data_IF_048476148860
#
_entry.id   IF_048476148860
#
_cell.length_a   1.000
_cell.length_b   1.000
_cell.length_c   1.000
_cell.angle_alpha   90.00
_cell.angle_beta   90.00
_cell.angle_gamma   90.00
#
_symmetry.space_group_name_H-M   'P 1'
#
loop_
_entity.id
_entity.type
_entity.pdbx_description
1 polymer ?
#
# COMPACT_ATOMS: atom_id res chain seq x y z
N UNK A 1 -9.33 -14.56 18.46
CA UNK A 1 -10.25 -14.58 19.62
C UNK A 1 -11.29 -15.43 19.53
N UNK A 2 -11.58 -16.75 19.79
CA UNK A 2 -12.86 -17.36 19.41
C UNK A 2 -13.74 -17.36 20.54
N UNK A 3 -15.31 -17.13 19.92
CA UNK A 3 -15.75 -17.32 21.55
C UNK A 3 -17.23 -18.35 20.98
N UNK A 4 -17.86 -19.26 22.00
CA UNK A 4 -19.26 -19.48 20.93
C UNK A 4 -19.91 -18.95 22.27
N UNK A 5 -21.47 -18.67 22.04
CA UNK A 5 -22.27 -18.41 23.50
C UNK A 5 -23.49 -19.91 22.83
N UNK A 6 -24.46 -20.39 23.72
CA UNK A 6 -25.49 -21.08 23.32
C UNK A 6 -26.70 -20.11 24.13
N UNK A 7 -27.48 -19.53 22.93
CA UNK A 7 -28.18 -18.96 23.51
C UNK A 7 -29.87 -20.13 23.35
N UNK A 8 -30.01 -20.67 23.84
CA UNK A 8 -30.98 -22.00 24.64
C UNK A 8 -30.56 -22.95 23.99
N UNK A 9 -31.32 -23.46 22.46
CA UNK A 9 -31.13 -24.39 21.56
C UNK A 9 -30.31 -23.97 20.68
N UNK A 10 -29.87 -22.54 20.15
CA UNK A 10 -29.50 -22.26 18.99
C UNK A 10 -27.68 -21.52 19.53
N UNK A 11 -26.79 -21.60 18.35
CA UNK A 11 -25.38 -21.44 18.72
C UNK A 11 -24.80 -20.25 18.00
N UNK A 12 -24.38 -19.39 18.47
CA UNK A 12 -23.83 -18.08 18.36
C UNK A 12 -21.85 -18.06 18.06
N UNK A 13 -21.70 -18.13 17.02
CA UNK A 13 -19.80 -18.24 17.00
C UNK A 13 -19.63 -16.84 16.72
N UNK A 14 -18.54 -16.67 17.10
CA UNK A 14 -17.56 -15.34 17.18
C UNK A 14 -16.01 -15.32 17.15
N UNK A 15 -15.47 -14.92 15.73
CA UNK A 15 -13.82 -15.16 15.63
C UNK A 15 -13.93 -13.92 15.43
N UNK A 16 -12.52 -13.55 16.08
CA UNK A 16 -12.58 -11.89 15.97
C UNK A 16 -10.70 -12.22 15.76
N UNK A 17 -9.63 -11.33 14.98
CA UNK A 17 -8.15 -11.06 14.90
C UNK A 17 -7.81 -9.77 14.33
N UNK A 18 -7.26 -9.37 15.08
CA UNK A 18 -6.40 -7.54 14.82
C UNK A 18 -5.10 -7.94 14.42
N UNK A 19 -4.13 -7.51 13.71
CA UNK A 19 -2.82 -7.64 13.62
C UNK A 19 -2.49 -6.10 13.30
N UNK A 20 -1.04 -5.78 13.82
CA UNK A 20 -0.75 -4.39 13.63
C UNK A 20 1.12 -5.01 13.31
N UNK A 21 1.09 -3.95 12.08
CA UNK A 21 2.52 -3.61 12.10
C UNK A 21 3.15 -2.52 11.68
N UNK A 22 4.40 -2.00 12.42
CA UNK A 22 5.00 -0.87 12.05
C UNK A 22 6.61 -1.20 11.80
N UNK A 23 7.01 -1.43 10.33
CA UNK A 23 8.06 -1.59 9.96
C UNK A 23 9.14 -0.25 9.50
N UNK A 24 9.95 -0.12 9.91
CA UNK A 24 10.92 0.88 9.41
C UNK A 24 12.03 0.19 8.70
N UNK A 25 12.52 0.45 7.15
CA UNK A 25 13.45 0.59 6.50
C UNK A 25 14.44 1.66 5.99
N UNK A 26 15.60 1.45 6.19
CA UNK A 26 16.50 2.47 5.34
C UNK A 26 17.57 1.79 5.10
N UNK A 27 17.63 2.61 3.80
CA UNK A 27 18.24 1.68 2.40
C UNK A 27 19.38 3.51 2.01
N UNK A 28 20.98 2.99 2.32
CA UNK A 28 21.69 3.98 2.35
C UNK A 28 22.85 4.18 1.24
N UNK A 29 23.30 4.97 0.59
CA UNK A 29 24.41 4.48 -0.74
C UNK A 29 23.44 3.46 -2.04
N UNK A 30 22.16 3.70 -2.09
CA UNK A 30 21.84 2.56 -2.99
C UNK A 30 21.97 3.18 -3.94
N UNK A 31 22.75 2.31 -5.40
CA UNK A 31 22.99 3.02 -6.71
C UNK A 31 21.71 2.99 -7.66
N UNK A 32 21.64 3.98 -8.39
CA UNK A 32 20.79 4.26 -9.11
C UNK A 32 21.22 4.89 -10.15
N UNK A 33 21.42 4.06 -11.13
CA UNK A 33 21.99 4.45 -12.42
C UNK A 33 21.26 4.06 -13.71
N UNK A 34 21.66 4.34 -14.61
CA UNK A 34 21.01 4.54 -16.27
C UNK A 34 22.58 4.40 -16.90
N UNK A 35 22.19 3.23 -17.21
CA UNK A 35 23.48 2.84 -18.78
C UNK A 35 22.88 2.74 -20.04
N UNK A 36 24.42 3.18 -20.73
CA UNK A 36 24.43 3.50 -22.03
C UNK A 36 24.79 2.27 -22.64
N UNK A 37 25.78 2.76 -23.94
CA UNK A 37 26.25 1.54 -24.49
C UNK A 37 27.49 1.17 -23.95
N UNK A 38 27.93 -0.16 -23.75
CA UNK A 38 28.92 -0.76 -22.96
C UNK A 38 30.24 0.31 -23.90
N UNK A 39 31.29 0.33 -23.08
CA UNK A 39 32.47 0.69 -23.65
C UNK A 39 33.59 -0.36 -23.68
N UNK A 40 33.58 -1.41 -24.71
CA UNK A 40 33.95 -1.94 -24.86
C UNK A 40 35.86 -2.43 -25.08
N UNK A 41 36.33 -1.07 -25.74
CA UNK A 41 37.86 -0.47 -25.68
C UNK A 41 38.00 -0.79 -24.25
N UNK A 42 37.35 -0.22 -23.52
CA UNK A 42 37.77 0.27 -22.09
C UNK A 42 37.59 -0.63 -20.74
N UNK A 43 36.33 -1.37 -21.34
CA UNK A 43 35.52 -2.24 -20.27
C UNK A 43 35.26 -1.55 -19.76
N UNK A 44 34.42 -0.73 -19.62
CA UNK A 44 33.75 0.14 -18.61
C UNK A 44 32.51 0.42 -19.09
N UNK A 45 31.45 0.30 -18.17
CA UNK A 45 30.44 1.15 -18.77
C UNK A 45 30.09 2.15 -18.57
N UNK A 46 29.62 2.51 -18.86
CA UNK A 46 29.21 4.18 -19.88
C UNK A 46 27.62 4.69 -19.05
N UNK A 47 27.68 5.57 -17.88
CA UNK A 47 26.66 5.69 -17.25
C UNK A 47 25.81 6.93 -18.00
N UNK A 48 24.89 6.87 -18.20
CA UNK A 48 23.87 8.32 -19.18
C UNK A 48 23.56 8.81 -17.96
N UNK A 49 23.47 8.07 -16.35
CA UNK A 49 23.15 8.56 -15.18
C UNK A 49 23.28 7.85 -14.05
N UNK A 50 24.28 9.22 -13.03
CA UNK A 50 25.05 8.31 -11.83
C UNK A 50 24.37 8.52 -10.49
N UNK A 51 23.59 8.08 -9.96
CA UNK A 51 22.82 8.37 -8.47
C UNK A 51 22.97 7.57 -7.63
N UNK A 52 23.42 8.21 -6.29
CA UNK A 52 23.15 7.44 -5.15
C UNK A 52 21.84 8.12 -4.16
N UNK A 53 20.96 7.24 -3.66
CA UNK A 53 19.87 7.54 -2.86
C UNK A 53 19.68 6.89 -1.89
N UNK A 54 19.64 7.61 -0.85
CA UNK A 54 19.43 7.33 0.49
C UNK A 54 18.08 7.14 0.25
N UNK A 55 17.28 6.17 1.18
CA UNK A 55 15.65 6.33 0.91
C UNK A 55 15.31 5.69 2.75
N UNK A 56 14.20 6.48 3.44
CA UNK A 56 13.49 6.02 4.68
C UNK A 56 12.46 6.05 5.02
N UNK A 57 12.00 4.38 4.73
CA UNK A 57 10.68 4.12 4.62
C UNK A 57 9.88 3.53 5.48
N UNK A 58 8.93 4.10 6.13
CA UNK A 58 7.43 3.24 7.40
C UNK A 58 6.51 2.96 6.65
N UNK A 59 6.25 1.15 6.76
CA UNK A 59 5.49 1.03 6.13
C UNK A 59 4.38 0.83 7.81
N UNK A 60 3.22 0.94 7.76
CA UNK A 60 2.08 0.74 9.12
C UNK A 60 0.89 -0.49 8.51
N UNK A 61 0.61 -1.26 8.81
CA UNK A 61 -0.23 -1.97 8.45
C UNK A 61 -1.47 -2.27 9.61
N UNK A 62 -2.27 -2.42 9.23
CA UNK A 62 -3.31 -2.53 9.92
C UNK A 62 -4.45 -3.44 9.71
N UNK A 63 -5.11 -4.89 10.33
CA UNK A 63 -5.51 -5.79 9.90
C UNK A 63 -6.60 -5.98 10.71
N UNK A 64 -7.87 -6.28 10.62
CA UNK A 64 -9.63 -6.59 11.59
C UNK A 64 -9.80 -7.28 11.06
N UNK A 65 -10.28 -8.57 11.54
CA UNK A 65 -11.29 -9.83 11.31
C UNK A 65 -12.49 -9.94 12.31
N UNK A 66 -13.62 -9.92 11.98
CA UNK A 66 -14.87 -9.96 13.38
C UNK A 66 -15.78 -10.66 11.95
N UNK A 67 -15.97 -12.09 12.43
CA UNK A 67 -16.93 -12.83 11.52
C UNK A 67 -18.14 -13.34 12.89
N UNK A 68 -18.91 -13.74 12.33
CA UNK A 68 -20.07 -14.31 13.14
C UNK A 68 -20.87 -15.43 12.40
N UNK A 69 -21.04 -16.61 13.09
CA UNK A 69 -22.12 -17.61 12.33
C UNK A 69 -22.96 -18.06 13.54
N UNK A 70 -24.47 -17.99 12.96
CA UNK A 70 -25.60 -17.97 13.77
C UNK A 70 -25.64 -19.55 13.35
N UNK A 71 -26.05 -20.19 14.12
CA UNK A 71 -27.21 -21.67 13.77
C UNK A 71 -28.32 -22.02 14.65
N UNK A 72 -29.38 -22.02 13.84
CA UNK A 72 -30.26 -21.90 14.41
C UNK A 72 -30.47 -24.00 15.38
N UNK A 73 -31.58 -23.69 16.11
CA UNK A 73 -31.47 -25.18 17.06
C UNK A 73 -31.58 -26.64 16.43
N UNK A 74 -32.67 -26.82 14.93
CA UNK A 74 -32.41 -27.41 14.44
C UNK A 74 -31.32 -27.88 13.14
N UNK A 75 -30.27 -27.14 12.96
CA UNK A 75 -29.14 -27.12 12.38
C UNK A 75 -29.13 -26.71 10.90
N UNK A 76 -30.90 -26.66 10.48
CA UNK A 76 -31.32 -26.50 9.30
C UNK A 76 -30.75 -25.12 8.82
N UNK A 77 -30.72 -24.07 9.58
CA UNK A 77 -30.63 -22.85 9.30
C UNK A 77 -29.16 -22.14 9.78
N UNK A 78 -28.29 -21.87 8.96
CA UNK A 78 -27.27 -21.29 9.37
C UNK A 78 -26.89 -19.45 8.22
N UNK A 79 -26.68 -18.92 9.27
CA UNK A 79 -25.91 -17.47 9.06
C UNK A 79 -25.00 -17.05 9.34
N UNK A 80 -23.65 -16.40 8.58
CA UNK A 80 -22.46 -16.15 8.59
C UNK A 80 -22.48 -14.78 8.14
N UNK A 81 -22.33 -14.07 8.82
CA UNK A 81 -21.57 -12.20 8.93
C UNK A 81 -19.62 -12.02 9.04
N UNK A 82 -19.61 -12.06 7.94
CA UNK A 82 -18.24 -12.07 7.63
C UNK A 82 -17.05 -10.63 7.57
N UNK A 83 -16.55 -10.36 7.77
CA UNK A 83 -15.64 -8.75 7.79
C UNK A 83 -14.34 -9.11 7.91
N UNK A 84 -13.53 -8.69 7.17
CA UNK A 84 -12.17 -8.06 6.84
C UNK A 84 -11.93 -6.56 6.75
N UNK A 85 -11.07 -5.99 7.35
CA UNK A 85 -10.59 -4.41 7.45
C UNK A 85 -9.30 -4.69 7.03
N UNK A 86 -9.06 -4.09 6.13
CA UNK A 86 -7.03 -3.69 6.23
C UNK A 86 -7.10 -1.91 5.71
N UNK A 87 -5.95 -1.63 6.63
CA UNK A 87 -5.11 -0.43 6.16
C UNK A 87 -3.98 -0.38 5.97
N UNK A 88 -3.21 0.25 4.77
CA UNK A 88 -1.70 -0.24 4.56
C UNK A 88 -1.33 1.54 4.54
N UNK A 89 -0.73 2.01 5.26
CA UNK A 89 0.04 3.26 4.84
C UNK A 89 1.33 3.15 4.55
N UNK A 90 2.13 3.72 3.57
CA UNK A 90 3.37 4.07 3.56
C UNK A 90 4.09 5.24 3.20
N UNK A 91 5.30 5.51 4.06
CA UNK A 91 5.73 7.15 4.29
C UNK A 91 7.14 6.77 3.75
N UNK A 92 7.64 7.05 3.03
CA UNK A 92 9.09 7.18 1.72
C UNK A 92 9.43 8.82 2.05
N UNK A 93 10.13 8.86 2.43
CA UNK A 93 11.52 10.30 2.13
C UNK A 93 12.66 9.75 1.17
N UNK A 94 12.95 10.08 -0.31
CA UNK A 94 14.36 9.69 -0.88
C UNK A 94 15.01 11.04 -1.35
N UNK A 95 15.98 10.63 -0.54
CA UNK A 95 17.00 12.16 -1.49
C UNK A 95 18.18 11.25 -2.44
N UNK A 96 18.35 12.13 -3.42
CA UNK A 96 19.47 11.50 -4.24
C UNK A 96 20.39 12.40 -4.55
N UNK A 97 21.30 12.41 -4.70
CA UNK A 97 22.73 12.84 -5.26
C UNK A 97 23.51 12.49 -6.69
N UNK A 98 23.82 12.56 -7.78
CA UNK A 98 24.49 12.19 -8.57
C UNK A 98 24.54 13.70 -9.83
N UNK A 99 24.79 12.58 -10.76
CA UNK A 99 25.15 12.99 -12.06
C UNK A 99 23.58 13.07 -13.53
N UNK A 100 23.01 14.05 -13.90
CA UNK A 100 21.87 13.64 -15.05
C UNK A 100 22.43 13.48 -16.22
N UNK A 101 21.59 12.81 -16.94
CA UNK A 101 21.56 12.47 -18.36
C UNK A 101 22.58 13.73 -19.33
N UNK A 102 22.28 14.87 -18.67
CA UNK A 102 22.86 16.10 -19.35
C UNK A 102 24.30 16.07 -18.69
N UNK A 103 24.79 15.76 -18.13
CA UNK A 103 26.49 16.31 -16.89
C UNK A 103 26.38 16.67 -15.80
N UNK A 104 25.29 17.28 -15.70
CA UNK A 104 24.60 17.98 -14.80
C UNK A 104 24.48 17.59 -12.86
N UNK A 105 25.16 18.25 -12.35
CA UNK A 105 25.26 17.38 -10.89
C UNK A 105 23.62 18.03 -10.47
N UNK A 106 23.46 17.02 -9.82
CA UNK A 106 21.98 17.05 -9.80
C UNK A 106 21.41 16.49 -7.94
N UNK A 107 20.77 17.02 -7.57
CA UNK A 107 20.35 16.84 -5.80
C UNK A 107 18.61 17.04 -6.24
N UNK A 108 17.91 15.68 -5.85
CA UNK A 108 16.43 16.10 -5.85
C UNK A 108 15.55 15.14 -4.46
N UNK A 109 14.59 15.39 -4.41
CA UNK A 109 14.39 14.61 -2.96
C UNK A 109 12.55 14.76 -3.48
N UNK A 110 12.16 13.18 -2.89
CA UNK A 110 11.09 12.80 -3.11
C UNK A 110 10.17 12.22 -1.75
N UNK A 111 9.07 13.34 -1.13
CA UNK A 111 8.09 12.99 -0.19
C UNK A 111 6.84 12.38 -0.29
N UNK A 112 6.93 10.99 -0.36
CA UNK A 112 5.96 10.23 -0.46
C UNK A 112 5.16 9.57 0.76
N UNK A 113 3.82 10.00 0.96
CA UNK A 113 3.12 9.63 1.60
C UNK A 113 1.73 8.90 1.12
N UNK A 114 1.29 7.87 1.09
CA UNK A 114 -0.03 6.53 0.81
C UNK A 114 -0.49 5.96 1.49
N UNK A 115 -2.02 5.89 1.77
CA UNK A 115 -3.01 5.22 2.80
C UNK A 115 -3.90 4.47 1.28
N UNK A 116 -4.06 3.15 1.73
CA UNK A 116 -4.95 2.40 1.30
C UNK A 116 -6.17 1.62 2.58
N UNK A 117 -7.23 2.22 2.49
CA UNK A 117 -8.47 0.94 3.60
C UNK A 117 -9.28 0.39 2.04
N UNK A 118 -9.06 -1.00 2.46
CA UNK A 118 -10.05 -1.70 2.08
C UNK A 118 -11.10 -2.67 3.51
N UNK A 119 -12.01 -2.38 2.81
CA UNK A 119 -13.72 -3.52 3.95
C UNK A 119 -13.86 -4.14 2.75
N UNK A 120 -14.29 -5.28 3.05
CA UNK A 120 -15.54 -6.35 2.68
C UNK A 120 -16.08 -6.79 3.45
N UNK A 121 -17.37 -7.00 3.77
CA UNK A 121 -18.22 -7.52 4.28
C UNK A 121 -19.52 -8.43 3.50
N UNK A 122 -19.41 -9.93 4.02
CA UNK A 122 -20.78 -10.78 3.36
C UNK A 122 -21.31 -11.38 4.62
N UNK A 123 -22.71 -11.31 4.19
CA UNK A 123 -23.61 -11.85 4.52
C UNK A 123 -23.98 -13.11 3.76
N UNK A 124 -24.02 -14.18 4.27
CA UNK A 124 -24.31 -15.51 3.63
C UNK A 124 -25.72 -16.29 4.44
N UNK A 125 -26.39 -16.95 4.05
CA UNK A 125 -27.54 -17.41 4.59
C UNK A 125 -27.34 -19.10 3.72
N UNK A 126 -27.53 -20.29 4.84
CA UNK A 126 -27.69 -21.73 4.37
C UNK A 126 -28.93 -22.29 4.90
N UNK A 127 -30.16 -22.42 4.21
CA UNK A 127 -31.45 -23.12 4.94
C UNK A 127 -31.35 -24.54 4.07
N UNK A 128 -31.74 -25.65 5.19
CA UNK A 128 -32.12 -26.59 4.56
C UNK A 128 -33.50 -27.04 4.68
N UNK A 129 -34.49 -27.50 4.09
CA UNK A 129 -35.80 -28.01 4.29
C UNK A 129 -35.94 -29.41 3.87
N UNK A 130 -36.81 -30.01 4.14
CA UNK A 130 -37.49 -31.22 3.86
C UNK A 130 -36.73 -32.06 2.53
N UNK A 131 -36.96 -31.50 1.47
CA UNK A 131 -37.21 -31.55 0.22
C UNK A 131 -35.99 -30.57 -0.59
N UNK A 132 -35.80 -29.59 0.09
CA UNK A 132 -35.02 -28.48 -0.83
C UNK A 132 -33.93 -27.85 0.24
N UNK A 133 -33.38 -26.75 -0.59
CA UNK A 133 -31.63 -26.32 0.12
C UNK A 133 -31.91 -24.59 -0.63
N UNK A 134 -31.45 -23.54 0.14
CA UNK A 134 -31.42 -22.44 -0.64
C UNK A 134 -30.12 -21.65 0.04
N UNK A 135 -29.09 -21.68 -0.38
CA UNK A 135 -27.91 -20.67 -0.22
C UNK A 135 -28.08 -19.42 -1.02
N UNK A 136 -27.80 -18.42 -0.17
CA UNK A 136 -27.38 -17.30 -1.02
C UNK A 136 -26.11 -16.36 0.17
N UNK A 137 -26.22 -15.09 -0.96
CA UNK A 137 -25.10 -14.35 -0.42
C UNK A 137 -25.59 -12.97 -0.52
N UNK A 138 -24.75 -12.05 0.67
CA UNK A 138 -24.55 -10.78 -0.34
C UNK A 138 -23.46 -10.17 0.25
N UNK A 139 -22.89 -9.37 -0.59
CA UNK A 139 -21.53 -8.56 0.03
C UNK A 139 -21.72 -7.35 -0.65
N UNK A 140 -20.66 -6.83 0.44
CA UNK A 140 -20.04 -5.54 0.36
C UNK A 140 -19.14 -4.74 0.38
N UNK A 141 -18.74 -4.33 -0.57
CA UNK A 141 -16.90 -3.88 -0.95
C UNK A 141 -16.32 -2.43 -0.85
N UNK A 142 -15.89 -2.38 -0.02
CA UNK A 142 -14.69 -0.24 -0.08
C UNK A 142 -13.59 -0.44 -0.51
N UNK A 143 -13.02 0.00 -0.96
CA UNK A 143 -11.69 0.53 -1.39
C UNK A 143 -11.90 2.28 -1.56
N UNK A 144 -10.65 2.41 -0.64
CA UNK A 144 -10.26 4.13 -0.86
C UNK A 144 -8.48 4.04 -1.02
N UNK A 145 -7.87 4.59 -1.60
CA UNK A 145 -6.43 4.84 -2.12
C UNK A 145 -6.36 6.38 -2.27
N UNK A 146 -5.67 6.68 -1.03
CA UNK A 146 -5.53 8.47 -0.73
C UNK A 146 -3.83 8.83 -0.78
N UNK A 147 -3.14 9.78 -1.24
CA UNK A 147 -2.00 10.05 -1.63
C UNK A 147 -2.21 11.71 -1.57
N UNK A 148 -1.95 12.11 -0.12
CA UNK A 148 -2.30 13.82 0.09
C UNK A 148 -1.60 14.51 -0.26
N UNK A 149 0.09 14.54 -0.39
CA UNK A 149 0.78 15.25 -0.34
C UNK A 149 1.96 14.79 -1.19
N UNK A 150 2.09 14.12 -2.35
CA UNK A 150 3.52 13.72 -2.93
C UNK A 150 4.30 14.82 -3.35
N UNK A 151 5.41 14.93 -2.78
CA UNK A 151 6.22 16.34 -3.13
C UNK A 151 7.64 15.91 -3.71
N UNK A 152 8.00 16.29 -4.74
CA UNK A 152 9.31 16.28 -5.38
C UNK A 152 9.96 17.83 -5.92
N UNK A 153 10.88 17.44 -5.68
CA UNK A 153 11.88 18.57 -5.68
C UNK A 153 13.06 18.16 -6.54
N UNK A 154 13.57 19.17 -7.23
CA UNK A 154 15.09 18.87 -8.39
C UNK A 154 15.96 20.09 -8.34
N UNK A 155 17.44 19.92 -7.70
CA UNK A 155 17.93 21.21 -7.74
C UNK A 155 19.12 20.89 -9.10
N UNK A 156 19.99 21.62 -9.71
CA UNK A 156 20.88 21.34 -10.33
C UNK A 156 21.76 22.45 -10.53
N UNK A 157 23.12 21.98 -10.80
CA UNK A 157 23.82 22.84 -11.03
C UNK A 157 24.90 22.61 -12.17
N UNK A 158 24.05 23.19 -13.40
CA UNK A 158 24.40 22.98 -14.74
C UNK A 158 25.58 23.83 -15.24
N UNK A 159 25.95 24.74 -14.56
CA UNK A 159 27.21 25.24 -14.42
C UNK A 159 28.82 24.81 -13.76
N UNK A 160 28.25 23.57 -13.00
CA UNK A 160 29.43 23.25 -12.09
C UNK A 160 29.87 24.25 -11.51
N UNK A 161 29.16 25.36 -10.99
CA UNK A 161 29.72 26.15 -10.38
C UNK A 161 29.61 26.41 -8.51
N UNK A 162 29.18 25.00 -8.04
CA UNK A 162 28.96 25.39 -6.93
C UNK A 162 27.32 25.63 -6.19
N UNK A 163 27.04 26.34 -7.12
CA UNK A 163 25.55 27.27 -7.02
C UNK A 163 24.02 26.10 -7.62
N UNK A 164 23.45 25.07 -6.86
CA UNK A 164 22.25 24.56 -7.46
C UNK A 164 21.24 25.61 -7.51
N UNK A 165 20.40 25.18 -8.57
CA UNK A 165 19.79 26.29 -8.29
C UNK A 165 18.11 25.12 -8.85
N UNK A 166 16.81 25.79 -8.36
CA UNK A 166 15.35 24.85 -8.50
C UNK A 166 15.21 25.22 -9.95
N UNK A 167 15.54 23.30 -10.25
CA UNK A 167 14.88 22.83 -12.11
C UNK A 167 13.31 23.70 -11.95
N UNK A 168 12.87 24.15 -13.24
CA UNK A 168 12.19 24.45 -13.20
C UNK A 168 11.00 23.62 -14.61
N UNK A 169 11.79 22.46 -14.40
CA UNK A 169 10.89 21.53 -15.57
C UNK A 169 9.75 20.41 -14.60
N UNK A 170 9.32 19.44 -15.22
CA UNK A 170 8.60 18.94 -15.08
C UNK A 170 8.72 17.96 -13.59
N UNK A 171 9.87 18.10 -12.79
CA UNK A 171 10.89 17.34 -12.18
C UNK A 171 10.39 18.17 -10.63
N UNK A 172 9.55 19.27 -10.75
CA UNK A 172 8.74 19.56 -9.69
C UNK A 172 7.47 19.63 -9.59
N UNK A 173 7.04 18.39 -8.67
CA UNK A 173 5.46 18.11 -8.62
C UNK A 173 4.69 18.64 -7.35
N UNK A 174 3.83 18.59 -6.84
CA UNK A 174 2.84 18.23 -5.92
C UNK A 174 1.89 17.83 -6.22
N UNK A 175 1.51 16.65 -5.90
CA UNK A 175 0.12 15.26 -6.23
C UNK A 175 -0.47 15.26 -4.85
N UNK A 176 -1.79 15.37 -5.29
CA UNK A 176 -3.25 15.24 -4.14
C UNK A 176 -4.18 14.18 -5.13
N UNK A 177 -4.03 12.99 -5.18
CA UNK A 177 -4.90 11.78 -5.28
C UNK A 177 -5.71 11.23 -3.96
N UNK A 178 -7.30 11.11 -4.89
CA UNK A 178 -8.33 10.25 -3.82
C UNK A 178 -8.93 9.49 -4.63
N UNK A 179 -8.59 7.63 -4.53
CA UNK A 179 -9.80 7.54 -5.00
C UNK A 179 -10.28 6.19 -4.38
N UNK A 180 -12.05 6.35 -4.15
CA UNK A 180 -13.19 5.50 -3.47
C UNK A 180 -13.46 4.91 -4.64
N UNK A 181 -13.97 3.90 -4.28
CA UNK A 181 -14.60 2.57 -4.63
C UNK A 181 -15.54 1.74 -3.86
N UNK A 182 -17.04 1.56 -4.08
CA UNK A 182 -17.54 0.73 -3.57
C UNK A 182 -18.46 -0.08 -4.35
N UNK A 183 -18.65 -1.70 -4.04
CA UNK A 183 -19.29 -2.62 -4.99
C UNK A 183 -20.11 -3.43 -4.10
#
# INVERSE_FOLDING_TARGET
LNRRWMLGERTLDMLASMHYTNEYRTYENMENNLYGIYDAANDKPNYLRHSVDDQYNNNVRLGAMLNFTFLSKDGNHKYQLKNIFNQLATSRYTWRDGVSAQSNLERSAEYYYRSRTTYNGQLTGKHTFTSDALDWSIGYAYANRHLPDRRRYLIDDALESGVYALSTGNDISREWTQLDEHI
#
